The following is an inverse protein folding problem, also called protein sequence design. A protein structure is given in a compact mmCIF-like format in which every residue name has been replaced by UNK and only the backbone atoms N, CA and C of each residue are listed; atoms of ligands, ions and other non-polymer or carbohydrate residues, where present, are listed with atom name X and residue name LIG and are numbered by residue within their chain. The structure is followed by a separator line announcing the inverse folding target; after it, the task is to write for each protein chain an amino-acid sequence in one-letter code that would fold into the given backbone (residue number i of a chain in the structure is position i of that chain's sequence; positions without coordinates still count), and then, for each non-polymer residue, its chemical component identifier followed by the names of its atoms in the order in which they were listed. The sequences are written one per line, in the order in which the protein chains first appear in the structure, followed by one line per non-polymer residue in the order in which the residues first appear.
data_IF_473050466082
#
_entry.id   IF_473050466082
#
_cell.length_a   1.000
_cell.length_b   1.000
_cell.length_c   1.000
_cell.angle_alpha   90.00
_cell.angle_beta   90.00
_cell.angle_gamma   90.00
#
_symmetry.space_group_name_H-M   'P 1'
#
loop_
_entity.id
_entity.type
_entity.pdbx_description
1 polymer ?
#
# COMPACT_ATOMS: atom_id res chain seq x y z
N UNK A 1 4.59 -3.14 12.79
CA UNK A 1 5.43 -3.90 12.76
C UNK A 1 4.86 -4.85 13.97
N UNK A 2 4.52 -6.21 13.72
CA UNK A 2 3.86 -7.04 14.18
C UNK A 2 5.17 -8.39 14.78
N UNK A 3 5.47 -8.36 15.15
CA UNK A 3 6.10 -9.56 15.84
C UNK A 3 6.02 -11.07 16.10
N UNK A 4 6.52 -12.17 15.93
CA UNK A 4 5.62 -13.58 16.04
C UNK A 4 7.03 -14.15 16.31
N UNK A 5 7.09 -14.27 17.88
CA UNK A 5 8.46 -14.74 18.06
C UNK A 5 8.04 -16.39 18.09
N UNK A 6 7.26 -16.67 18.21
CA UNK A 6 6.83 -18.45 18.12
C UNK A 6 7.27 -18.70 16.50
N UNK A 7 7.14 -17.98 15.17
CA UNK A 7 7.69 -18.27 14.12
C UNK A 7 8.67 -17.53 13.54
N UNK A 8 10.08 -16.81 14.76
CA UNK A 8 10.61 -16.03 14.17
C UNK A 8 10.80 -15.23 13.44
N UNK A 9 9.47 -14.32 13.47
CA UNK A 9 9.34 -13.51 11.67
C UNK A 9 8.56 -12.49 12.34
N UNK A 10 9.44 -11.38 11.81
CA UNK A 10 8.62 -9.71 11.64
C UNK A 10 8.51 -9.31 10.59
N UNK A 11 6.56 -9.29 10.43
CA UNK A 11 5.68 -8.84 9.39
C UNK A 11 5.72 -7.14 9.44
N UNK A 12 6.16 -6.66 8.30
CA UNK A 12 6.19 -4.60 8.71
C UNK A 12 5.71 -4.57 7.30
N UNK A 13 4.66 -3.58 8.05
CA UNK A 13 3.57 -3.10 7.32
C UNK A 13 3.58 -1.21 7.02
N UNK A 14 3.41 -0.60 6.23
CA UNK A 14 3.60 0.95 5.93
C UNK A 14 2.39 1.60 6.10
N UNK A 15 2.17 2.57 6.73
CA UNK A 15 0.86 3.15 6.27
C UNK A 15 1.72 4.57 6.29
N UNK A 16 0.96 5.62 5.37
CA UNK A 16 1.11 6.66 5.08
C UNK A 16 -0.15 7.26 4.84
N UNK A 17 0.04 8.59 6.00
CA UNK A 17 -1.26 9.54 5.94
C UNK A 17 -1.35 10.33 4.86
N UNK A 18 -2.88 10.91 3.97
CA UNK A 18 -2.74 11.49 3.18
C UNK A 18 -4.33 12.44 3.82
N UNK A 19 -3.83 13.86 3.15
CA UNK A 19 -4.87 14.80 3.75
C UNK A 19 -6.09 14.90 2.14
N UNK A 20 -5.13 13.75 1.14
CA UNK A 20 -5.80 14.11 0.02
C UNK A 20 -7.13 12.71 -0.80
N UNK A 21 -7.27 12.43 -1.54
CA UNK A 21 -7.41 11.43 -2.16
C UNK A 21 -6.70 10.83 -2.98
N UNK A 22 -5.75 10.08 -2.09
CA UNK A 22 -4.51 9.44 -2.67
C UNK A 22 -5.09 7.84 -2.69
N UNK A 23 -5.19 7.33 -3.94
CA UNK A 23 -5.02 5.82 -4.21
C UNK A 23 -3.95 5.00 -4.85
N UNK A 24 -3.35 4.02 -4.41
CA UNK A 24 -2.42 3.30 -4.73
C UNK A 24 -2.54 2.72 -6.18
N UNK A 25 -1.76 3.05 -6.83
CA UNK A 25 -1.76 2.59 -8.59
C UNK A 25 -0.61 2.59 -8.90
N UNK A 26 -0.55 0.83 -9.38
CA UNK A 26 0.62 -0.03 -9.90
C UNK A 26 1.08 1.02 -10.87
N UNK A 27 0.58 1.31 -11.88
CA UNK A 27 0.71 2.38 -13.30
C UNK A 27 1.50 3.58 -13.09
N UNK A 28 1.07 4.04 -12.03
CA UNK A 28 1.57 5.62 -11.27
C UNK A 28 2.89 5.00 -10.93
N UNK A 29 3.09 3.95 -10.16
CA UNK A 29 4.28 3.26 -9.34
C UNK A 29 5.64 2.88 -10.71
N UNK A 30 4.76 2.41 -11.75
CA UNK A 30 5.38 1.92 -12.77
C UNK A 30 6.59 3.26 -13.62
N UNK A 31 5.17 4.14 -13.62
CA UNK A 31 5.83 5.17 -14.09
C UNK A 31 6.58 6.69 -13.30
N UNK A 32 7.21 5.77 -12.13
CA UNK A 32 7.73 7.37 -11.34
C UNK A 32 7.15 7.64 -10.20
N UNK A 33 5.73 7.68 -10.40
CA UNK A 33 4.82 8.92 -9.52
C UNK A 33 4.70 8.94 -8.22
N UNK A 34 4.56 7.63 -7.98
CA UNK A 34 3.56 6.91 -6.20
C UNK A 34 5.20 6.10 -5.86
N UNK A 35 6.63 6.07 -5.87
CA UNK A 35 7.76 5.47 -5.20
C UNK A 35 7.43 5.59 -4.29
N UNK A 36 7.03 6.02 -3.28
CA UNK A 36 7.10 6.57 -1.87
C UNK A 36 7.05 5.55 -0.91
N UNK A 37 5.59 4.89 -0.89
CA UNK A 37 5.35 3.73 -0.16
C UNK A 37 6.14 2.43 -0.35
N UNK A 38 6.62 2.29 -1.55
CA UNK A 38 7.53 1.20 -1.68
C UNK A 38 8.97 1.65 -1.11
N UNK A 39 9.28 3.00 -1.29
CA UNK A 39 11.17 3.01 -0.31
C UNK A 39 10.85 3.35 1.11
N UNK A 40 9.77 3.41 1.89
CA UNK A 40 9.20 2.93 3.23
C UNK A 40 9.65 1.92 3.54
N UNK A 41 8.38 1.44 2.64
CA UNK A 41 9.00 -0.27 2.76
C UNK A 41 10.29 -0.76 3.01
N UNK A 42 11.55 -0.66 1.84
CA UNK A 42 12.67 -0.91 1.81
C UNK A 42 13.21 -0.68 2.64
N UNK A 43 12.91 0.76 3.13
CA UNK A 43 13.87 1.33 4.19
C UNK A 43 13.33 0.62 5.53
N UNK A 44 12.19 0.20 5.76
CA UNK A 44 11.71 -0.16 7.09
C UNK A 44 12.10 -1.91 7.01
N UNK A 45 11.99 -2.22 6.23
CA UNK A 45 12.34 -4.01 6.22
C UNK A 45 13.93 -3.92 6.38
N UNK A 46 14.76 -2.83 5.70
CA UNK A 46 16.19 -3.20 5.72
C UNK A 46 16.45 -2.37 7.46
N UNK A 47 15.89 -1.57 8.45
CA UNK A 47 16.14 -1.40 9.18
C UNK A 47 15.52 -2.86 10.68
N UNK A 48 14.89 -3.25 10.33
CA UNK A 48 14.23 -4.15 10.65
C UNK A 48 14.88 -5.62 11.18
N UNK A 49 15.07 -5.72 9.57
CA UNK A 49 16.78 -6.53 9.34
C UNK A 49 17.52 -6.66 10.43
N UNK A 50 18.32 -5.17 10.36
CA UNK A 50 19.26 -4.97 11.30
C UNK A 50 19.21 -5.11 13.10
N UNK A 51 17.79 -4.84 13.06
CA UNK A 51 17.70 -5.10 14.58
C UNK A 51 17.30 -6.10 15.16
N UNK A 52 16.91 -6.98 13.83
CA UNK A 52 16.60 -8.48 14.00
C UNK A 52 17.10 -9.52 13.20
N UNK A 53 18.72 -9.24 13.19
CA UNK A 53 19.62 -10.43 12.33
C UNK A 53 19.28 -11.60 11.55
N UNK A 54 18.22 -12.35 12.99
CA UNK A 54 18.23 -13.81 12.72
C UNK A 54 16.45 -14.19 13.02
N UNK A 55 15.85 -13.11 12.71
CA UNK A 55 14.58 -13.42 12.24
C UNK A 55 13.82 -13.23 10.91
N UNK A 56 13.26 -13.98 10.33
CA UNK A 56 12.80 -13.63 8.85
C UNK A 56 11.69 -11.79 8.95
N UNK A 57 12.61 -11.16 8.34
CA UNK A 57 11.53 -10.05 7.79
C UNK A 57 10.43 -10.30 6.53
N UNK A 58 9.56 -9.57 6.69
CA UNK A 58 8.80 -10.18 5.83
C UNK A 58 7.79 -8.77 5.37
N UNK A 59 7.37 -8.27 4.31
CA UNK A 59 6.77 -7.07 4.06
C UNK A 59 4.96 -7.77 4.29
N UNK A 60 4.21 -7.04 4.95
CA UNK A 60 2.82 -6.90 5.24
C UNK A 60 2.02 -6.26 4.27
N UNK A 61 2.05 -4.85 4.47
CA UNK A 61 1.51 -4.18 3.40
C UNK A 61 1.95 -3.22 3.18
N UNK A 62 1.56 -2.49 2.23
CA UNK A 62 1.58 -0.73 1.97
C UNK A 62 0.29 0.06 1.97
N UNK A 63 0.07 0.65 2.65
CA UNK A 63 -1.60 0.99 2.49
C UNK A 63 -1.05 2.96 2.57
N UNK A 64 -2.21 3.80 1.87
CA UNK A 64 -2.62 4.85 2.01
C UNK A 64 -3.70 5.33 2.48
N UNK A 65 -3.60 6.16 4.41
CA UNK A 65 -4.94 6.41 4.91
C UNK A 65 -4.94 7.40 4.51
N UNK A 66 -6.49 7.98 3.93
CA UNK A 66 -6.92 9.41 3.57
C UNK A 66 -7.52 9.99 4.99
N UNK A 67 -6.91 10.49 5.47
CA UNK A 67 -7.66 11.65 6.72
C UNK A 67 -8.54 12.57 6.52
N UNK A 68 -9.76 11.70 5.78
CA UNK A 68 -10.75 12.66 5.76
C UNK A 68 -11.81 12.31 6.73
N UNK A 69 -12.81 13.18 7.25
CA UNK A 69 -14.31 12.95 7.75
C UNK A 69 -15.00 12.58 6.63
N UNK A 70 -15.46 11.83 6.71
CA UNK A 70 -16.22 11.12 5.29
C UNK A 70 -18.05 11.32 5.21
N UNK A 71 -18.42 12.58 5.24
CA UNK A 71 -19.41 12.84 4.63
C UNK A 71 -20.25 11.83 4.83
N UNK A 72 -21.24 11.40 5.07
CA UNK A 72 -22.33 10.35 5.07
C UNK A 72 -24.26 11.12 4.87
N UNK A 73 -24.12 10.50 3.71
CA UNK A 73 -25.82 10.92 3.42
C UNK A 73 -26.29 9.50 3.66
N UNK A 74 -27.26 10.20 4.92
CA UNK A 74 -28.49 8.58 5.39
C UNK A 74 -29.73 9.73 5.36
N UNK A 75 -30.50 8.48 5.49
CA UNK A 75 -32.42 8.75 5.61
C UNK A 75 -32.12 9.30 7.01
N UNK A 76 -33.22 10.28 7.46
CA UNK A 76 -33.26 10.83 8.89
C UNK A 76 -33.54 10.01 9.62
N UNK A 77 -33.69 8.43 9.58
CA UNK A 77 -34.26 8.08 10.72
C UNK A 77 -32.73 6.23 10.56
N UNK A 78 -31.49 6.61 10.10
CA UNK A 78 -30.64 5.61 10.49
C UNK A 78 -30.15 5.28 11.97
N UNK A 79 -30.12 4.28 11.90
CA UNK A 79 -29.34 3.75 13.64
C UNK A 79 -27.40 4.44 13.45
N UNK A 80 -27.40 4.33 14.63
CA UNK A 80 -25.91 4.72 14.86
C UNK A 80 -24.63 3.72 14.42
N UNK A 81 -25.30 2.74 14.61
CA UNK A 81 -24.35 1.06 14.20
C UNK A 81 -24.34 1.67 12.54
N UNK A 82 -25.46 1.40 11.39
CA UNK A 82 -25.53 1.75 10.18
C UNK A 82 -24.60 2.75 9.39
N UNK A 83 -24.79 3.62 10.40
CA UNK A 83 -24.06 5.05 10.53
C UNK A 83 -22.11 4.44 10.50
N UNK A 84 -21.81 4.06 11.50
CA UNK A 84 -20.38 3.74 12.15
C UNK A 84 -20.17 2.69 11.27
N UNK A 85 -20.89 1.77 10.60
CA UNK A 85 -20.67 1.02 9.60
C UNK A 85 -20.11 1.62 8.05
N UNK A 86 -20.90 2.14 7.41
CA UNK A 86 -20.14 3.17 6.89
C UNK A 86 -19.46 4.21 6.49
N UNK A 87 -19.07 4.80 7.86
CA UNK A 87 -17.70 5.12 8.19
C UNK A 87 -16.74 4.47 8.09
N UNK A 88 -16.37 3.49 8.61
CA UNK A 88 -15.91 2.27 8.49
C UNK A 88 -15.32 2.04 7.09
N UNK A 89 -16.71 1.89 6.34
CA UNK A 89 -16.19 1.57 4.86
C UNK A 89 -15.70 2.45 3.65
N UNK A 90 -15.84 4.26 3.93
CA UNK A 90 -15.13 5.05 3.55
C UNK A 90 -13.88 5.27 4.13
N UNK A 91 -13.45 4.70 5.39
CA UNK A 91 -12.03 4.95 6.15
C UNK A 91 -11.41 4.20 5.44
N UNK A 92 -11.87 2.94 4.56
CA UNK A 92 -11.08 2.05 4.38
C UNK A 92 -9.75 2.47 3.33
N UNK A 93 -8.42 1.87 3.94
CA UNK A 93 -7.17 2.46 3.46
C UNK A 93 -7.01 1.54 2.19
N UNK A 94 -6.33 2.07 1.67
CA UNK A 94 -6.19 1.73 -0.07
C UNK A 94 -4.65 1.65 -0.55
N UNK A 95 -4.22 0.02 -0.77
CA UNK A 95 -2.68 -0.04 -0.52
C UNK A 95 -2.10 -1.78 -1.36
N UNK A 96 -2.06 -2.58 -0.81
CA UNK A 96 -1.58 -3.76 -1.33
C UNK A 96 -1.32 -4.39 0.18
N UNK A 97 -1.84 -5.34 -0.19
CA UNK A 97 -1.74 -6.63 1.11
C UNK A 97 -0.77 -7.78 0.71
N UNK A 98 0.08 -8.15 1.19
CA UNK A 98 0.57 -9.76 1.06
C UNK A 98 -0.20 -10.61 1.43
N UNK A 99 -0.51 -11.75 -0.23
CA UNK A 99 -1.37 -12.53 -0.10
C UNK A 99 -0.69 -13.99 0.47
N UNK A 100 -0.67 -13.80 2.42
CA UNK A 100 -0.51 -14.99 2.75
C UNK A 100 -1.40 -15.20 3.69
N UNK A 101 -1.90 -16.96 3.65
CA UNK A 101 -3.33 -16.67 4.32
C UNK A 101 -3.52 -16.28 5.70
N UNK A 102 -2.82 -15.84 6.32
CA UNK A 102 -2.92 -15.26 7.72
C UNK A 102 -3.09 -13.38 7.88
N UNK A 103 -2.03 -13.18 6.86
CA UNK A 103 -1.68 -11.81 6.49
C UNK A 103 -2.52 -10.86 7.01
N UNK A 104 -3.82 -11.19 5.91
CA UNK A 104 -4.91 -10.00 6.36
C UNK A 104 -5.29 -10.40 7.53
N UNK A 105 -5.65 -11.17 8.02
CA UNK A 105 -6.73 -11.53 9.67
C UNK A 105 -5.55 -11.21 10.61
N UNK A 106 -4.12 -11.05 10.37
CA UNK A 106 -3.14 -10.47 11.49
C UNK A 106 -3.21 -8.85 11.12
N UNK A 107 -3.41 -8.05 10.28
CA UNK A 107 -3.11 -6.96 9.70
C UNK A 107 -4.59 -6.15 10.46
N UNK A 108 -6.02 -6.87 10.15
CA UNK A 108 -7.65 -6.47 10.69
C UNK A 108 -7.91 -8.04 10.53
N UNK A 109 -8.06 -8.06 11.88
CA UNK A 109 -9.64 -9.88 12.14
C UNK A 109 -10.42 -9.41 11.13
N UNK A 110 -11.26 -8.26 11.15
CA UNK A 110 -12.06 -7.60 10.52
C UNK A 110 -12.45 -7.66 8.98
N UNK A 111 -11.26 -7.73 8.57
CA UNK A 111 -10.81 -6.78 7.19
C UNK A 111 -11.73 -5.83 6.54
N UNK A 112 -12.35 -4.89 7.64
CA UNK A 112 -13.38 -4.05 6.90
C UNK A 112 -12.31 -2.82 6.65
N UNK A 113 -10.91 -2.21 7.18
CA UNK A 113 -9.90 -1.28 6.94
C UNK A 113 -9.35 -1.35 6.05
N UNK A 114 -8.83 -2.92 5.59
CA UNK A 114 -7.98 -3.09 4.55
C UNK A 114 -8.27 -3.71 2.95
N UNK A 115 -7.98 -3.49 2.07
CA UNK A 115 -8.40 -3.57 0.48
C UNK A 115 -8.29 -5.51 0.53
N UNK A 116 -8.91 -5.73 0.94
CA UNK A 116 -9.26 -7.27 1.06
C UNK A 116 -10.77 -7.82 1.22
N UNK A 117 -11.21 -8.79 0.36
CA UNK A 117 -12.63 -9.21 0.52
C UNK A 117 -11.93 -10.65 0.42
N UNK A 118 -12.54 -11.71 0.76
CA UNK A 118 -12.26 -12.89 0.49
C UNK A 118 -13.81 -13.72 -0.31
N UNK A 119 -13.86 -14.58 -0.88
CA UNK A 119 -14.63 -15.13 -1.52
C UNK A 119 -15.41 -16.52 -0.27
N UNK A 120 -16.50 -17.08 -0.79
CA UNK A 120 -17.53 -18.15 0.30
C UNK A 120 -16.28 -19.25 0.51
N UNK A 121 -15.27 -19.53 -0.70
CA UNK A 121 -14.46 -20.70 -0.16
C UNK A 121 -13.18 -20.01 0.35
N UNK A 122 -12.79 -18.83 0.77
CA UNK A 122 -11.64 -18.40 1.56
C UNK A 122 -10.65 -18.13 0.62
N UNK A 123 -10.66 -18.14 -0.54
CA UNK A 123 -9.90 -17.32 -1.41
C UNK A 123 -10.23 -15.87 -1.70
N UNK A 124 -9.15 -15.19 -2.03
CA UNK A 124 -8.93 -14.03 -2.13
C UNK A 124 -9.98 -13.15 -3.38
N UNK A 125 -11.05 -12.44 -3.23
CA UNK A 125 -11.65 -12.23 -4.20
C UNK A 125 -11.06 -11.15 -5.32
N UNK A 126 -11.51 -11.45 -6.84
CA UNK A 126 -11.40 -10.81 -7.53
C UNK A 126 -10.70 -9.18 -7.89
N UNK A 127 -11.35 -8.61 -6.40
CA UNK A 127 -11.52 -7.04 -5.81
C UNK A 127 -10.41 -6.87 -4.85
N UNK A 128 -10.24 -8.03 -3.79
CA UNK A 128 -8.62 -7.53 -3.27
C UNK A 128 -7.62 -7.14 -4.04
N UNK A 129 -6.80 -6.34 -3.57
CA UNK A 129 -5.54 -5.68 -3.53
C UNK A 129 -4.57 -6.33 -2.58
N UNK A 130 -4.30 -7.43 -3.47
CA UNK A 130 -3.23 -8.49 -2.85
C UNK A 130 -1.98 -8.91 -4.05
N UNK A 131 -0.82 -9.10 -3.19
CA UNK A 131 0.32 -9.42 -3.95
C UNK A 131 1.03 -10.59 -3.18
N UNK A 132 1.76 -11.53 -4.07
CA UNK A 132 2.53 -12.61 -3.45
C UNK A 132 3.91 -11.78 -2.48
N UNK A 133 4.56 -12.81 -1.84
CA UNK A 133 6.06 -12.37 -1.49
C UNK A 133 6.90 -11.93 -2.54
N UNK A 134 6.96 -12.57 -3.69
CA UNK A 134 7.84 -12.84 -4.83
C UNK A 134 7.36 -11.32 -5.83
N UNK A 135 5.93 -11.00 -5.78
CA UNK A 135 5.42 -9.87 -6.24
C UNK A 135 6.22 -8.28 -5.60
N UNK A 136 6.16 -8.75 -4.04
CA UNK A 136 6.43 -7.63 -3.49
C UNK A 136 8.15 -7.16 -3.49
N UNK A 137 8.84 -8.35 -3.66
CA UNK A 137 10.47 -8.71 -3.71
C UNK A 137 10.29 -8.24 -5.02
N UNK A 138 10.04 -8.29 -6.14
CA UNK A 138 10.01 -7.87 -8.02
C UNK A 138 9.29 -6.24 -7.52
N UNK A 139 8.80 -5.95 -7.06
CA UNK A 139 8.17 -4.34 -6.74
C UNK A 139 9.78 -3.51 -6.57
N UNK A 140 9.90 -3.78 -5.63
CA UNK A 140 11.33 -3.78 -4.14
C UNK A 140 12.24 -3.23 -5.28
N UNK A 141 12.39 -4.56 -6.15
CA UNK A 141 13.52 -4.70 -6.83
C UNK A 141 13.57 -3.44 -8.14
N UNK A 142 12.01 -3.39 -8.80
CA UNK A 142 11.85 -2.46 -9.52
C UNK A 142 12.25 -0.81 -9.25
N UNK A 143 11.75 -0.85 -7.99
CA UNK A 143 11.74 0.42 -7.26
C UNK A 143 13.52 1.37 -6.72
N UNK A 144 13.89 0.58 -6.42
CA UNK A 144 15.47 0.61 -5.93
C UNK A 144 15.85 0.81 -7.75
N UNK A 145 15.68 0.08 -8.77
CA UNK A 145 16.18 0.46 -10.13
C UNK A 145 16.41 1.54 -10.49
N UNK A 146 14.40 1.63 -10.34
CA UNK A 146 13.51 3.06 -11.07
C UNK A 146 14.80 4.71 -10.22
N UNK A 147 14.77 4.54 -9.01
CA UNK A 147 15.70 5.33 -8.38
C UNK A 147 17.33 5.59 -8.76
N UNK A 148 17.55 4.51 -9.09
CA UNK A 148 19.28 4.16 -9.47
C UNK A 148 19.31 4.96 -11.28
N UNK A 149 17.79 4.60 -12.19
CA UNK A 149 17.83 5.07 -13.38
C UNK A 149 17.57 6.86 -13.39
N UNK A 150 16.94 7.04 -12.43
CA UNK A 150 16.65 8.49 -12.24
C UNK A 150 17.56 9.56 -11.62
N UNK A 151 18.70 8.74 -10.38
CA UNK A 151 19.66 9.31 -10.10
C UNK A 151 20.59 9.69 -11.44
N UNK A 152 21.01 8.84 -11.90
CA UNK A 152 21.47 8.62 -13.03
C UNK A 152 21.68 9.68 -14.05
N UNK A 153 20.28 9.87 -14.43
CA UNK A 153 19.72 10.64 -15.58
C UNK A 153 19.78 12.13 -14.71
N UNK A 154 19.89 12.45 -13.53
CA UNK A 154 20.15 13.57 -12.74
C UNK A 154 21.75 13.90 -13.09
N UNK A 155 22.17 12.91 -12.95
CA UNK A 155 24.11 13.32 -12.49
C UNK A 155 24.36 13.32 -14.14
N UNK A 156 23.47 13.08 -14.95
CA UNK A 156 24.24 13.19 -16.40
C UNK A 156 23.49 14.37 -17.00
N UNK A 157 22.91 15.38 -16.11
CA UNK A 157 22.29 16.36 -16.77
C UNK A 157 21.19 16.73 -17.72
N UNK A 158 20.68 15.16 -18.04
CA UNK A 158 19.30 15.12 -18.60
C UNK A 158 18.24 16.03 -18.28
N UNK A 159 17.87 17.75 -18.82
CA UNK A 159 16.75 17.77 -18.36
C UNK A 159 15.42 17.71 -19.39
N UNK A 160 15.27 16.94 -20.33
CA UNK A 160 14.61 16.46 -21.08
C UNK A 160 13.16 16.29 -20.83
N UNK A 161 11.91 17.32 -20.98
CA UNK A 161 10.59 17.45 -20.60
C UNK A 161 10.20 16.65 -21.71
N UNK A 162 9.92 15.19 -20.85
CA UNK A 162 9.58 14.10 -20.88
C UNK A 162 8.31 13.76 -20.20
N UNK A 163 6.76 14.06 -20.30
CA UNK A 163 6.03 13.84 -19.34
C UNK A 163 5.85 12.69 -19.39
N UNK A 164 5.22 11.60 -18.44
CA UNK A 164 4.12 10.26 -18.31
C UNK A 164 3.01 11.11 -18.96
N UNK A 165 2.32 10.64 -19.95
CA UNK A 165 0.93 10.77 -20.64
C UNK A 165 0.05 8.88 -20.43
N UNK A 166 -0.72 8.87 -20.64
CA UNK A 166 -1.80 7.82 -20.77
C UNK A 166 -3.14 8.27 -20.63
N UNK A 167 -3.89 8.76 -21.79
CA UNK A 167 -5.03 9.16 -21.80
C UNK A 167 -5.36 10.19 -21.51
N UNK A 168 -6.12 10.61 -20.15
CA UNK A 168 -6.15 11.89 -19.80
C UNK A 168 -5.09 11.88 -18.18
N UNK A 169 -4.64 10.69 -17.82
CA UNK A 169 -3.87 10.79 -17.05
C UNK A 169 -2.01 11.36 -17.48
N UNK A 170 -1.51 12.59 -16.71
CA UNK A 170 -0.10 13.26 -16.53
C UNK A 170 0.37 12.95 -16.08
N UNK A 171 1.49 13.45 -15.91
CA UNK A 171 2.82 13.90 -14.67
C UNK A 171 2.93 15.25 -14.16
N UNK A 172 1.92 16.18 -15.82
CA UNK A 172 1.70 17.68 -15.33
C UNK A 172 0.42 18.15 -14.57
N UNK A 173 -0.19 17.24 -13.80
CA UNK A 173 -1.01 18.05 -13.03
C UNK A 173 -1.10 18.68 -12.05
N UNK A 174 0.61 18.77 -11.50
CA UNK A 174 0.91 19.09 -10.62
C UNK A 174 2.11 20.06 -10.82
N UNK A 175 2.36 20.37 -12.39
CA UNK A 175 3.08 21.72 -12.46
C UNK A 175 2.04 23.16 -12.52
#
# INVERSE_FOLDING_TARGET
IMEEPENNRVDVKVIDYKTGNTSFDLLALYHGLQLQLMVYLDGALQVEKRKYPDREIVPAGVFYYNVKDPMIQEKIHADMESINEQMLKKMKMNGLVQADDNMSTKIDSTMASIPVSLNRDGSFSKRSSVASRKQFDALGAYVRKKICDIRESILDGNAAVEPYELGKKNACTYC
#
